data_IF_638881771877
#
_entry.id   IF_638881771877
#
_cell.length_a   1.000
_cell.length_b   1.000
_cell.length_c   1.000
_cell.angle_alpha   90.00
_cell.angle_beta   90.00
_cell.angle_gamma   90.00
#
_symmetry.space_group_name_H-M   'P 1'
#
loop_
_entity.id
_entity.type
_entity.pdbx_description
1 polymer ?
#
# COMPACT_ATOMS: atom_id res chain seq x y z
N UNK A 1 2.22 8.79 0.72
CA UNK A 1 2.24 9.03 -0.94
C UNK A 1 1.78 10.27 -1.90
N UNK A 2 1.22 11.08 -1.52
CA UNK A 2 0.77 12.38 -1.94
C UNK A 2 1.78 13.48 -1.57
N UNK A 3 2.40 13.45 -0.71
CA UNK A 3 3.73 14.18 0.20
C UNK A 3 4.85 14.14 -1.19
N UNK A 4 4.75 12.43 -1.47
CA UNK A 4 6.00 12.24 -2.07
C UNK A 4 6.07 12.24 -2.89
N UNK A 5 5.31 12.63 -3.54
CA UNK A 5 5.33 13.02 -5.45
C UNK A 5 4.98 14.50 -5.27
N UNK A 6 4.29 15.27 -4.26
CA UNK A 6 4.10 16.55 -4.32
C UNK A 6 6.14 17.40 -3.88
N UNK A 7 6.56 16.97 -3.56
CA UNK A 7 8.14 17.27 -2.93
C UNK A 7 9.29 16.77 -3.95
N UNK A 8 8.09 15.97 -5.27
CA UNK A 8 8.84 15.81 -5.90
C UNK A 8 8.59 16.11 -7.45
N UNK A 9 7.98 16.89 -7.51
CA UNK A 9 7.02 17.58 -9.01
C UNK A 9 6.27 16.85 -9.71
N UNK A 10 5.28 16.10 -8.75
CA UNK A 10 5.28 14.72 -9.79
C UNK A 10 3.85 14.91 -9.52
N UNK A 11 2.35 14.80 -10.25
CA UNK A 11 1.21 15.14 -10.17
C UNK A 11 0.74 13.88 -9.71
N UNK A 12 0.02 14.11 -8.23
CA UNK A 12 -0.58 12.88 -7.36
C UNK A 12 -2.03 12.47 -8.22
N UNK A 13 -2.33 12.99 -9.56
CA UNK A 13 -3.60 13.19 -10.01
C UNK A 13 -3.99 11.56 -10.55
N UNK A 14 -4.87 10.60 -10.42
CA UNK A 14 -5.10 9.12 -10.44
C UNK A 14 -4.08 8.65 -9.53
N UNK A 15 -3.45 8.94 -8.92
CA UNK A 15 -2.86 7.97 -7.64
C UNK A 15 -3.79 7.74 -6.55
N UNK A 16 -4.34 6.18 -6.43
CA UNK A 16 -4.84 5.58 -5.97
C UNK A 16 -4.70 4.57 -5.06
N UNK A 17 -5.15 4.31 -3.70
CA UNK A 17 -4.64 2.70 -2.74
C UNK A 17 -6.17 2.72 -2.19
N UNK A 18 -5.93 1.79 -2.48
CA UNK A 18 -7.44 0.54 -2.24
C UNK A 18 -6.92 -0.49 -1.16
N UNK A 19 -7.50 -0.90 0.16
CA UNK A 19 -7.11 -1.78 0.84
C UNK A 19 -8.19 -2.68 1.22
N UNK A 20 -8.58 -3.62 0.85
CA UNK A 20 -8.99 -5.14 1.19
C UNK A 20 -8.76 -5.71 2.15
N UNK A 21 -9.61 -5.93 3.18
CA UNK A 21 -9.62 -7.04 4.22
C UNK A 21 -10.22 -8.33 4.41
N UNK A 22 -9.97 -8.88 4.66
CA UNK A 22 -10.32 -10.32 5.06
C UNK A 22 -10.00 -10.97 6.28
N UNK A 23 -11.54 -11.20 7.04
CA UNK A 23 -11.49 -11.18 8.35
C UNK A 23 -11.81 -12.51 8.49
N UNK A 24 -10.97 -13.28 9.41
CA UNK A 24 -11.59 -14.42 9.80
C UNK A 24 -11.92 -14.91 11.84
N UNK A 25 -13.18 -14.57 11.43
CA UNK A 25 -14.12 -14.97 12.79
C UNK A 25 -13.53 -16.38 13.41
N UNK A 26 -12.66 -17.21 12.92
CA UNK A 26 -12.65 -18.26 13.91
C UNK A 26 -10.84 -18.50 14.42
N UNK A 27 -10.39 -17.73 13.18
CA UNK A 27 -8.71 -17.49 12.92
C UNK A 27 -8.65 -16.54 12.96
N UNK A 28 -8.29 -15.62 14.05
CA UNK A 28 -7.74 -14.56 13.79
C UNK A 28 -6.66 -13.69 13.19
N UNK A 29 -5.73 -14.88 12.84
CA UNK A 29 -4.62 -15.11 12.69
C UNK A 29 -4.13 -15.38 10.89
N UNK A 30 -5.78 -15.77 10.58
CA UNK A 30 -6.03 -15.80 9.05
C UNK A 30 -6.37 -14.56 8.48
N UNK A 31 -6.72 -13.31 9.26
CA UNK A 31 -6.87 -12.04 8.64
C UNK A 31 -5.68 -11.82 7.85
N UNK A 32 -6.34 -11.22 6.61
CA UNK A 32 -4.85 -10.98 5.61
C UNK A 32 -5.79 -8.97 5.26
N UNK A 33 -4.95 -8.10 4.86
CA UNK A 33 -4.91 -7.04 4.22
C UNK A 33 -4.00 -7.34 3.00
N UNK A 34 -5.16 -6.99 1.64
CA UNK A 34 -4.33 -6.38 0.47
C UNK A 34 -4.79 -4.90 0.13
N UNK A 35 -3.44 -4.69 0.02
CA UNK A 35 -2.99 -3.09 -0.63
C UNK A 35 -3.15 -3.31 -2.18
N UNK A 36 -3.81 -2.09 -3.10
CA UNK A 36 -3.58 -1.91 -4.00
C UNK A 36 -3.03 -0.96 -4.53
N UNK A 37 -2.20 -0.33 -4.89
CA UNK A 37 -1.68 0.97 -5.44
C UNK A 37 -1.73 0.88 -6.64
N UNK A 38 -2.47 1.98 -7.23
CA UNK A 38 -2.58 2.69 -9.14
C UNK A 38 -1.59 4.12 -9.02
N UNK A 39 -0.80 3.70 -9.40
CA UNK A 39 0.26 4.85 -10.02
C UNK A 39 -0.44 5.94 -10.84
N UNK A 40 -0.07 7.90 -10.73
CA UNK A 40 -0.47 8.57 -12.14
C UNK A 40 -0.32 7.84 -13.69
N UNK A 41 -1.03 8.12 -14.11
CA UNK A 41 -0.23 8.44 -15.29
C UNK A 41 1.01 9.26 -15.57
N UNK A 42 2.03 8.38 -16.60
CA UNK A 42 3.58 9.06 -16.55
C UNK A 42 4.33 8.97 -15.27
N UNK A 43 3.87 8.24 -14.18
CA UNK A 43 4.22 8.28 -13.04
C UNK A 43 6.16 8.08 -13.18
N UNK A 44 6.94 8.78 -12.62
CA UNK A 44 8.67 8.35 -12.72
C UNK A 44 9.31 6.80 -12.75
N UNK A 45 9.35 6.25 -13.67
CA UNK A 45 10.09 4.37 -13.34
C UNK A 45 11.21 4.43 -12.17
N UNK A 46 12.08 5.74 -12.43
CA UNK A 46 12.73 5.36 -11.17
C UNK A 46 12.48 5.41 -9.57
N UNK A 47 10.94 6.14 -9.76
CA UNK A 47 10.61 5.85 -7.98
C UNK A 47 9.46 4.69 -7.92
N UNK A 48 9.20 3.91 -9.23
CA UNK A 48 8.41 3.17 -8.57
C UNK A 48 8.27 2.15 -7.48
N UNK A 49 10.01 1.82 -7.62
CA UNK A 49 10.96 1.11 -6.20
C UNK A 49 10.70 1.36 -4.92
N UNK A 50 10.27 2.72 -5.09
CA UNK A 50 10.42 3.39 -3.63
C UNK A 50 8.70 3.92 -3.01
N UNK A 51 7.62 3.46 -3.51
CA UNK A 51 6.31 3.31 -3.56
C UNK A 51 6.17 2.14 -2.92
N UNK A 52 6.17 0.97 -3.06
CA UNK A 52 6.27 -0.25 -2.31
C UNK A 52 6.47 -0.16 -0.56
N UNK A 53 7.88 0.10 -0.34
CA UNK A 53 7.80 0.40 1.04
C UNK A 53 7.08 2.03 1.78
N UNK A 54 6.70 2.81 1.13
CA UNK A 54 5.74 3.89 1.38
C UNK A 54 4.31 3.23 1.94
N UNK A 55 3.77 2.58 1.31
CA UNK A 55 2.42 1.91 1.64
C UNK A 55 2.75 1.52 2.93
N UNK A 56 3.41 0.21 3.22
CA UNK A 56 4.22 -0.25 4.39
C UNK A 56 4.09 0.80 5.63
N UNK A 57 4.26 1.75 5.55
CA UNK A 57 4.05 2.81 6.48
C UNK A 57 2.35 3.65 7.66
N UNK A 58 1.75 2.93 6.39
CA UNK A 58 0.71 3.20 6.53
C UNK A 58 -0.38 2.34 7.87
N UNK A 59 -0.75 2.87 8.51
CA UNK A 59 -1.56 2.47 10.40
C UNK A 59 -2.00 0.91 9.66
N UNK A 60 -2.93 1.19 8.88
CA UNK A 60 -3.65 -0.15 8.41
C UNK A 60 -2.49 -1.52 8.33
N UNK A 61 -1.69 -0.92 7.65
CA UNK A 61 -0.67 -2.30 6.81
C UNK A 61 0.59 -2.65 8.40
N UNK A 62 1.01 -1.59 9.06
CA UNK A 62 1.45 -1.58 10.44
C UNK A 62 1.02 -3.18 11.40
N UNK A 63 -0.17 -2.82 11.36
CA UNK A 63 -1.42 -3.52 12.53
C UNK A 63 -1.23 -4.88 11.53
N UNK A 64 -1.87 -4.81 10.14
CA UNK A 64 -1.96 -6.20 9.95
C UNK A 64 -0.27 -6.62 9.86
N UNK A 65 0.66 -6.33 9.58
CA UNK A 65 1.98 -6.82 10.22
C UNK A 65 2.38 -7.26 11.47
N UNK A 66 1.80 -6.65 11.89
CA UNK A 66 2.06 -7.26 13.63
C UNK A 66 1.30 -8.05 14.23
N UNK A 67 -0.22 -8.49 13.13
CA UNK A 67 -0.37 -9.49 13.26
C UNK A 67 0.46 -11.13 13.42
N UNK A 68 0.25 -11.19 12.14
CA UNK A 68 1.83 -11.67 11.50
C UNK A 68 1.92 -11.35 10.10
N UNK A 69 3.56 -11.55 9.59
CA UNK A 69 4.10 -11.26 8.55
C UNK A 69 3.23 -11.87 6.55
N UNK A 70 2.44 -12.79 6.76
CA UNK A 70 1.66 -13.64 5.94
C UNK A 70 0.32 -12.82 5.76
N UNK A 71 0.12 -11.56 6.90
CA UNK A 71 -1.29 -11.15 6.97
C UNK A 71 -1.47 -9.95 6.25
N UNK A 72 0.01 -9.46 5.37
CA UNK A 72 -0.27 -8.13 4.30
C UNK A 72 0.52 -8.77 2.87
N UNK A 73 -0.06 -8.16 2.12
CA UNK A 73 0.28 -8.40 0.29
C UNK A 73 -0.01 -7.54 -0.20
N UNK A 74 1.07 -6.33 -0.84
CA UNK A 74 0.78 -5.41 -1.30
C UNK A 74 0.89 -5.43 -3.12
N UNK A 75 0.51 -5.09 -4.10
CA UNK A 75 0.47 -4.63 -5.17
C UNK A 75 1.01 -3.26 -5.58
N UNK A 76 1.54 -2.89 -6.75
CA UNK A 76 1.83 -1.63 -7.14
C UNK A 76 1.99 -1.73 -8.41
N UNK A 77 0.94 -1.07 -9.25
CA UNK A 77 0.43 -1.17 -10.91
C UNK A 77 0.47 -0.11 -11.32
#
# INVERSE_FOLDING_TARGET
MRTFCLERDIDPTGLTLTQEATWNTEEIIKTRVKTHVRLPDGFPEKYKRAIAPITETCTVTRLALHLNPSSFECAVD
#
